data_IF_488274810485
#
_entry.id   IF_488274810485
#
_cell.length_a   1.000
_cell.length_b   1.000
_cell.length_c   1.000
_cell.angle_alpha   90.00
_cell.angle_beta   90.00
_cell.angle_gamma   90.00
#
_symmetry.space_group_name_H-M   'P 1'
#
loop_
_entity.id
_entity.type
_entity.pdbx_description
1 polymer ?
#
# COMPACT_ATOMS: atom_id res chain seq x y z
N UNK A 1 9.85 -17.61 -39.87
CA UNK A 1 8.08 -17.39 -39.87
C UNK A 1 7.73 -16.59 -39.46
N UNK A 2 7.07 -15.64 -40.16
CA UNK A 2 7.03 -13.96 -40.78
C UNK A 2 5.95 -13.87 -39.23
N UNK A 3 6.66 -13.40 -37.56
CA UNK A 3 5.22 -12.69 -36.70
C UNK A 3 4.32 -11.78 -37.20
N UNK A 4 4.30 -11.44 -38.49
CA UNK A 4 3.04 -10.68 -39.03
C UNK A 4 1.58 -11.74 -39.43
N UNK A 5 1.73 -12.79 -39.74
CA UNK A 5 0.57 -13.73 -39.99
C UNK A 5 0.07 -14.59 -38.61
N UNK A 6 0.36 -14.29 -37.69
CA UNK A 6 -0.01 -14.97 -35.97
C UNK A 6 -1.09 -13.78 -35.58
N UNK A 7 -1.45 -12.64 -35.98
CA UNK A 7 -2.08 -12.12 -34.51
C UNK A 7 -1.82 -11.02 -33.56
N UNK A 8 -0.52 -11.61 -33.63
CA UNK A 8 -0.19 -11.42 -32.15
C UNK A 8 0.28 -9.65 -31.98
N UNK A 9 -0.01 -9.00 -32.75
CA UNK A 9 0.47 -7.68 -32.69
C UNK A 9 -0.08 -6.76 -31.52
N UNK A 10 -1.75 -7.40 -31.24
CA UNK A 10 -2.63 -6.70 -30.65
C UNK A 10 -1.99 -6.66 -29.19
N UNK A 11 -1.30 -8.12 -28.99
CA UNK A 11 -0.50 -8.32 -27.30
C UNK A 11 0.81 -7.46 -27.65
N UNK A 12 0.84 -6.86 -28.68
CA UNK A 12 2.53 -6.18 -28.11
C UNK A 12 1.98 -5.25 -27.20
N UNK A 13 3.10 -5.18 -26.02
CA UNK A 13 3.29 -4.06 -24.83
C UNK A 13 3.24 -2.35 -25.89
N UNK A 14 3.12 -1.86 -25.38
CA UNK A 14 4.10 -0.23 -26.32
C UNK A 14 4.59 0.15 -25.45
N UNK A 15 5.38 1.42 -25.43
CA UNK A 15 5.96 1.94 -24.37
C UNK A 15 5.66 2.31 -23.03
N UNK A 16 4.08 2.99 -23.36
CA UNK A 16 3.53 3.34 -22.74
C UNK A 16 3.20 2.25 -21.22
N UNK A 17 2.91 0.91 -21.88
CA UNK A 17 2.44 -0.32 -21.34
C UNK A 17 3.31 -0.27 -20.54
N UNK A 18 4.72 -0.45 -20.83
CA UNK A 18 6.00 -1.16 -19.89
C UNK A 18 6.06 -0.07 -19.07
N UNK A 19 5.97 1.05 -19.34
CA UNK A 19 6.36 2.10 -18.38
C UNK A 19 5.09 1.83 -16.93
N UNK A 20 3.98 1.57 -17.69
CA UNK A 20 3.00 1.15 -16.34
C UNK A 20 3.17 0.42 -15.56
N UNK A 21 3.83 -1.02 -16.26
CA UNK A 21 4.24 -2.12 -15.65
C UNK A 21 5.40 -1.98 -14.73
N UNK A 22 5.93 -0.89 -15.01
CA UNK A 22 7.34 -0.79 -14.17
C UNK A 22 6.71 -0.18 -12.76
N UNK A 23 5.97 1.48 -12.90
CA UNK A 23 5.29 1.75 -12.06
C UNK A 23 4.56 0.86 -11.17
N UNK A 24 3.70 0.00 -11.52
CA UNK A 24 3.27 -0.78 -10.39
C UNK A 24 3.94 -1.62 -9.82
N UNK A 25 5.41 -2.51 -10.38
CA UNK A 25 6.10 -3.16 -9.83
C UNK A 25 6.25 -2.54 -8.98
N UNK A 26 6.93 -1.34 -8.89
CA UNK A 26 7.42 -0.40 -7.80
C UNK A 26 6.37 -0.24 -6.94
N UNK A 27 5.31 -0.15 -6.88
CA UNK A 27 4.59 -0.04 -6.00
C UNK A 27 4.32 -1.59 -4.90
N UNK A 28 3.83 -2.42 -6.17
CA UNK A 28 3.69 -3.96 -5.94
C UNK A 28 5.26 -4.05 -4.73
N UNK A 29 6.14 -3.81 -4.87
CA UNK A 29 6.94 -3.95 -4.00
C UNK A 29 6.97 -3.87 -2.27
N UNK A 30 6.67 -2.63 -2.40
CA UNK A 30 5.82 -2.61 -0.68
C UNK A 30 4.76 -3.24 -0.38
N UNK A 31 3.69 -3.92 -1.08
CA UNK A 31 3.25 -5.12 -0.24
C UNK A 31 4.06 -6.19 0.00
N UNK A 32 4.72 -6.63 -0.85
CA UNK A 32 5.63 -8.08 -1.20
C UNK A 32 6.24 -7.75 -0.22
N UNK A 33 6.93 -6.90 0.43
CA UNK A 33 8.27 -6.68 1.48
C UNK A 33 7.14 -6.77 3.01
N UNK A 34 6.44 -5.91 3.03
CA UNK A 34 5.20 -6.16 3.94
C UNK A 34 4.74 -7.54 4.09
N UNK A 35 4.28 -8.55 3.15
CA UNK A 35 4.16 -10.16 3.39
C UNK A 35 5.33 -10.58 3.71
N UNK A 36 6.42 -10.23 3.25
CA UNK A 36 7.45 -11.32 3.73
C UNK A 36 8.01 -10.87 5.19
N UNK A 37 7.97 -9.45 5.50
CA UNK A 37 7.91 -8.97 6.76
C UNK A 37 6.95 -9.26 7.68
N UNK A 38 5.61 -9.65 7.11
CA UNK A 38 4.70 -10.70 8.20
C UNK A 38 4.76 -12.64 8.13
N UNK A 39 5.22 -13.10 7.25
CA UNK A 39 5.30 -14.68 6.99
C UNK A 39 6.88 -14.93 8.09
N UNK A 40 8.06 -13.79 8.37
CA UNK A 40 8.78 -14.53 8.41
C UNK A 40 9.26 -13.89 10.50
N UNK A 41 8.66 -13.03 10.94
CA UNK A 41 8.95 -12.39 12.27
C UNK A 41 7.98 -12.97 13.44
N UNK A 42 6.85 -13.55 13.09
CA UNK A 42 5.46 -13.62 14.12
C UNK A 42 5.41 -12.17 14.86
N UNK A 43 5.28 -11.85 13.86
CA UNK A 43 4.99 -9.74 14.25
C UNK A 43 3.67 -10.28 14.92
N UNK A 44 3.68 -9.55 16.28
CA UNK A 44 2.40 -9.25 17.10
C UNK A 44 1.80 -8.08 16.65
N UNK A 45 0.24 -8.25 17.05
CA UNK A 45 -0.71 -6.77 16.70
C UNK A 45 0.23 -5.38 16.18
N UNK A 46 1.06 -5.42 17.64
CA UNK A 46 2.04 -4.03 17.38
C UNK A 46 2.76 -4.02 16.38
N UNK A 47 3.16 -4.43 15.73
CA UNK A 47 4.02 -4.36 14.58
C UNK A 47 2.94 -4.35 13.37
N UNK A 48 1.66 -4.29 13.68
CA UNK A 48 1.00 -4.59 12.25
C UNK A 48 0.49 -2.81 11.77
N UNK A 49 0.95 -1.79 12.73
CA UNK A 49 0.67 -0.95 12.77
C UNK A 49 1.66 0.21 12.25
N UNK A 50 2.87 0.00 12.47
CA UNK A 50 3.29 0.30 11.98
C UNK A 50 4.34 0.03 10.62
N UNK A 51 3.87 -1.29 10.03
CA UNK A 51 3.52 -1.52 8.87
C UNK A 51 2.65 -1.23 8.02
N UNK A 52 1.41 -1.12 8.26
CA UNK A 52 0.40 -0.42 7.53
C UNK A 52 0.42 0.97 7.26
N UNK A 53 1.31 1.83 8.19
CA UNK A 53 1.30 3.16 8.17
C UNK A 53 2.56 3.48 7.00
N UNK A 54 3.33 2.68 6.89
CA UNK A 54 4.39 2.69 5.68
C UNK A 54 3.86 2.36 4.55
N UNK A 55 2.83 1.15 4.36
CA UNK A 55 2.27 0.99 3.22
C UNK A 55 1.11 2.42 2.75
N UNK A 56 0.94 2.72 3.65
CA UNK A 56 -0.02 4.21 3.82
C UNK A 56 0.56 5.36 2.89
N UNK A 57 1.96 5.75 3.73
CA UNK A 57 2.92 6.68 2.90
C UNK A 57 3.14 6.63 1.75
N UNK A 58 3.60 5.35 1.65
CA UNK A 58 3.84 5.04 -0.17
C UNK A 58 2.65 5.41 -0.65
N UNK A 59 1.68 4.98 -0.89
CA UNK A 59 0.61 5.21 -1.38
C UNK A 59 0.03 6.86 -1.48
N UNK A 60 0.38 7.44 -0.21
CA UNK A 60 0.29 8.66 -0.18
C UNK A 60 1.17 9.36 -0.97
N UNK A 61 1.90 9.27 -0.92
CA UNK A 61 3.14 9.58 -1.88
C UNK A 61 2.78 9.52 -3.50
N UNK A 62 3.11 8.19 -3.63
CA UNK A 62 2.08 7.98 -4.79
C UNK A 62 0.97 8.69 -5.23
N UNK A 63 0.33 9.34 -4.62
CA UNK A 63 -0.84 9.68 -4.93
C UNK A 63 -0.66 11.48 -5.33
N UNK A 64 0.09 11.66 -4.49
CA UNK A 64 0.61 12.86 -4.80
C UNK A 64 1.84 13.44 -5.94
N UNK A 65 2.31 12.35 -6.55
CA UNK A 65 3.25 11.97 -7.35
C UNK A 65 2.17 12.12 -9.02
N UNK A 66 1.91 13.77 -9.06
CA UNK A 66 0.95 14.01 -10.28
C UNK A 66 1.69 13.69 -11.62
N UNK A 67 3.07 13.87 -11.69
CA UNK A 67 3.91 14.52 -12.75
C UNK A 67 4.79 13.03 -13.10
N UNK A 68 5.03 12.03 -12.10
CA UNK A 68 6.17 11.05 -12.77
C UNK A 68 4.85 9.83 -12.89
N UNK A 69 3.83 9.82 -12.40
CA UNK A 69 2.68 8.30 -12.25
C UNK A 69 1.54 8.29 -13.56
N UNK A 70 1.43 7.30 -14.13
CA UNK A 70 0.43 7.62 -14.85
C UNK A 70 -1.11 7.54 -14.11
N UNK A 71 -1.89 8.20 -14.61
CA UNK A 71 -3.56 8.21 -14.40
C UNK A 71 -3.99 6.84 -13.86
N UNK A 72 -3.86 5.67 -14.42
CA UNK A 72 -4.13 3.97 -14.51
C UNK A 72 -3.63 4.09 -12.64
N UNK A 73 -2.23 4.64 -12.18
CA UNK A 73 -1.66 4.13 -11.05
C UNK A 73 -2.54 5.12 -10.12
N UNK A 74 -2.46 6.25 -10.33
CA UNK A 74 -2.95 7.07 -9.21
C UNK A 74 -4.60 6.67 -8.81
N UNK A 75 -5.19 5.65 -9.70
CA UNK A 75 -6.47 5.69 -9.34
C UNK A 75 -6.76 3.78 -8.67
N UNK A 76 -5.43 2.76 -9.04
CA UNK A 76 -5.02 2.07 -8.56
C UNK A 76 -4.68 2.43 -6.73
N UNK A 77 -3.33 3.42 -6.59
CA UNK A 77 -3.20 3.84 -5.37
C UNK A 77 -4.08 4.22 -4.49
N UNK A 78 -5.43 4.99 -5.30
CA UNK A 78 -7.02 5.39 -4.44
C UNK A 78 -7.61 4.44 -3.91
N UNK A 79 -7.81 3.26 -4.91
CA UNK A 79 -8.11 1.96 -4.35
C UNK A 79 -7.62 1.00 -3.25
N UNK A 80 -6.44 0.68 -3.05
CA UNK A 80 -5.36 0.22 -2.28
C UNK A 80 -5.56 0.97 -1.08
N UNK A 81 -5.53 2.42 -0.98
CA UNK A 81 -5.67 3.32 0.17
C UNK A 81 -7.29 3.37 0.76
N UNK A 82 -8.03 3.24 0.23
CA UNK A 82 -9.51 2.69 0.47
C UNK A 82 -9.36 1.46 1.38
N UNK A 83 -8.86 0.76 0.60
CA UNK A 83 -8.53 -1.05 1.70
C UNK A 83 -7.75 -1.41 2.45
N UNK A 84 -7.12 -0.06 2.56
CA UNK A 84 -6.11 -0.19 4.20
C UNK A 84 -6.88 0.67 4.95
N UNK A 85 -7.38 1.59 4.86
CA UNK A 85 -8.14 2.39 5.52
C UNK A 85 -9.58 1.45 5.90
N UNK A 86 -9.88 0.52 5.24
CA UNK A 86 -11.20 -0.40 5.92
C UNK A 86 -10.20 -0.95 6.53
N UNK A 87 -9.13 -1.99 6.41
CA UNK A 87 -8.20 -2.90 7.50
C UNK A 87 -7.46 -1.97 8.49
N UNK A 88 -7.47 -0.46 8.56
CA UNK A 88 -7.36 0.40 9.60
C UNK A 88 -8.30 0.45 10.87
N UNK A 89 -9.61 0.58 10.42
CA UNK A 89 -10.83 0.34 10.93
C UNK A 89 -11.23 -0.58 11.63
N UNK A 90 -11.03 -1.68 10.83
CA UNK A 90 -11.26 -3.43 12.04
C UNK A 90 -10.31 -3.59 12.63
N UNK A 91 -8.89 -2.71 12.55
CA UNK A 91 -7.90 -3.21 13.56
C UNK A 91 -8.25 -2.55 14.68
N UNK A 92 -8.43 -1.07 14.66
CA UNK A 92 -8.77 -0.50 15.94
C UNK A 92 -9.54 -0.55 16.89
N UNK A 93 -10.84 -1.30 16.08
CA UNK A 93 -11.78 -2.16 16.94
C UNK A 93 -11.46 -3.16 17.72
N UNK A 94 -10.40 -4.01 17.46
CA UNK A 94 -9.93 -5.52 17.36
C UNK A 94 -9.42 -5.36 19.10
N UNK A 95 -9.96 -6.11 20.15
CA UNK A 95 -9.60 -6.76 21.49
C UNK A 95 -8.01 -6.52 21.88
N UNK A 96 -7.59 -7.46 20.84
CA UNK A 96 -5.83 -7.84 20.38
C UNK A 96 -4.81 -6.48 20.53
N UNK A 97 -5.34 -5.37 20.70
CA UNK A 97 -4.25 -3.89 20.54
C UNK A 97 -4.31 -4.09 22.33
N UNK A 98 -3.57 -4.25 22.97
CA UNK A 98 -3.19 -3.91 24.32
C UNK A 98 -3.37 -1.97 24.30
N UNK A 99 -4.28 -1.34 24.63
CA UNK A 99 -4.36 -0.44 25.27
C UNK A 99 -3.17 1.16 25.09
N UNK A 100 -2.01 0.31 26.16
CA UNK A 100 -0.93 1.05 26.40
C UNK A 100 -0.16 1.08 25.07
N UNK A 101 0.12 -0.14 24.42
CA UNK A 101 0.81 0.04 23.46
C UNK A 101 0.48 1.21 22.14
N UNK A 102 -0.82 1.10 22.11
CA UNK A 102 -1.50 1.71 21.02
C UNK A 102 -1.41 3.03 21.40
N UNK A 103 -1.90 3.72 22.23
CA UNK A 103 -1.61 4.89 22.92
C UNK A 103 -0.24 5.24 22.66
N UNK A 104 1.10 4.97 23.36
CA UNK A 104 2.19 4.71 23.37
C UNK A 104 2.74 4.94 21.47
N UNK A 105 2.53 4.10 20.62
CA UNK A 105 2.33 4.13 19.32
C UNK A 105 2.09 5.93 18.75
N UNK A 106 0.75 5.58 18.92
CA UNK A 106 0.00 6.58 18.65
C UNK A 106 0.93 8.44 18.94
N UNK A 107 1.17 7.92 20.13
CA UNK A 107 1.68 9.93 20.87
C UNK A 107 3.25 9.83 19.92
N UNK A 108 3.92 8.47 19.49
CA UNK A 108 5.47 8.25 19.10
C UNK A 108 5.21 8.93 17.73
N UNK A 109 4.33 8.48 17.00
CA UNK A 109 4.02 9.00 15.16
C UNK A 109 3.25 9.71 15.31
N UNK A 110 3.13 10.69 16.34
CA UNK A 110 2.33 12.32 16.01
C UNK A 110 1.15 11.81 15.43
N UNK A 111 0.19 11.23 15.38
CA UNK A 111 -1.31 11.03 14.93
C UNK A 111 -1.92 11.78 15.65
N UNK A 112 -2.91 12.62 14.45
CA UNK A 112 -4.16 13.52 14.85
C UNK A 112 -4.93 13.01 16.40
N UNK A 113 -5.08 13.60 17.51
CA UNK A 113 -6.06 14.13 18.11
C UNK A 113 -6.82 13.27 18.75
N UNK A 114 -8.00 13.10 17.43
CA UNK A 114 -8.71 12.30 17.07
C UNK A 114 -8.76 10.84 17.51
N UNK A 115 -7.59 10.72 17.17
CA UNK A 115 -6.98 8.94 17.18
C UNK A 115 -6.44 8.50 18.49
N UNK A 116 -5.71 9.61 19.20
CA UNK A 116 -4.90 9.75 20.40
C UNK A 116 -6.46 9.14 21.44
N UNK A 117 -7.24 10.10 21.37
CA UNK A 117 -8.68 10.54 22.15
C UNK A 117 -9.24 8.95 22.22
N UNK A 118 -9.57 8.31 21.12
CA UNK A 118 -10.25 7.25 21.07
C UNK A 118 -9.65 5.91 21.40
N UNK A 119 -8.42 5.98 21.53
CA UNK A 119 -7.28 4.72 21.63
C UNK A 119 -7.62 4.14 23.21
#
# INVERSE_FOLDING_TARGET
MDKRKLGLRQYKLEARDWVLAKQLCSILKVLRDATLYFLHDMPNLAMVLPAMDYINQMFVNGITDTDNLDSAIHAALGVAKRTLNHYYSVTDFSEFCTPCYKLKYFKTANWEDEWIQTA
#
